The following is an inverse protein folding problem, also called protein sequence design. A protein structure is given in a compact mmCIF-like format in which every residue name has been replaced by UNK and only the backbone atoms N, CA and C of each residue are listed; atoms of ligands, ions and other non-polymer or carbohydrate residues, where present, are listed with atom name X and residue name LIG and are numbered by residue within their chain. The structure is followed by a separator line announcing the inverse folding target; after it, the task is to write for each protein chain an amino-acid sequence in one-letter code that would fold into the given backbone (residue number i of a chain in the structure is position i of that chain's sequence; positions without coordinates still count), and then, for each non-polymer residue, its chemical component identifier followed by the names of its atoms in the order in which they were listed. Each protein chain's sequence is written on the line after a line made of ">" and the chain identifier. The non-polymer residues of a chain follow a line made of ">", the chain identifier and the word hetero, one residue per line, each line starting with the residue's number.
data_IF_775567717764
#
_entry.id   IF_775567717764
#
_cell.length_a   1.000
_cell.length_b   1.000
_cell.length_c   1.000
_cell.angle_alpha   90.00
_cell.angle_beta   90.00
_cell.angle_gamma   90.00
#
_symmetry.space_group_name_H-M   'P 1'
#
loop_
_entity.id
_entity.type
_entity.pdbx_description
1 polymer ?
#
# COMPACT_ATOMS: atom_id res chain seq x y z
N UNK A 1 -29.10 -7.80 -13.74
CA UNK A 1 -28.19 -6.44 -14.34
C UNK A 1 -27.07 -7.13 -14.79
N UNK A 2 -27.13 -7.05 -16.43
CA UNK A 2 -25.84 -7.55 -17.42
C UNK A 2 -24.72 -6.90 -16.58
N UNK A 3 -23.96 -8.00 -16.20
CA UNK A 3 -22.15 -6.92 -16.64
C UNK A 3 -21.94 -6.63 -17.88
N UNK A 4 -20.93 -5.20 -18.06
CA UNK A 4 -20.60 -4.60 -19.20
C UNK A 4 -20.02 -5.63 -19.98
N UNK A 5 -19.38 -6.54 -19.93
CA UNK A 5 -18.69 -8.29 -20.26
C UNK A 5 -19.72 -8.89 -20.94
N UNK A 6 -20.83 -8.56 -20.23
CA UNK A 6 -21.81 -9.96 -21.64
C UNK A 6 -21.40 -11.50 -20.51
N UNK A 7 -20.69 -11.73 -19.14
CA UNK A 7 -20.34 -12.55 -18.82
C UNK A 7 -21.45 -12.61 -17.70
N UNK A 8 -22.19 -14.13 -17.74
CA UNK A 8 -23.36 -14.47 -16.56
C UNK A 8 -21.98 -14.81 -15.30
N UNK A 9 -22.56 -14.47 -13.92
CA UNK A 9 -21.73 -15.32 -13.01
C UNK A 9 -21.65 -16.82 -12.87
N UNK A 10 -21.74 -17.26 -14.05
CA UNK A 10 -22.19 -18.96 -13.99
C UNK A 10 -20.88 -19.07 -14.52
N UNK A 11 -20.41 -18.32 -15.76
CA UNK A 11 -19.24 -18.65 -16.73
C UNK A 11 -18.23 -19.00 -15.39
N UNK A 12 -17.55 -20.13 -15.18
CA UNK A 12 -16.53 -20.37 -14.93
C UNK A 12 -15.17 -20.08 -15.50
N UNK A 13 -14.63 -18.71 -15.56
CA UNK A 13 -13.63 -18.74 -15.64
C UNK A 13 -12.44 -19.84 -15.89
N UNK A 14 -11.98 -20.06 -17.03
CA UNK A 14 -10.65 -21.97 -16.98
C UNK A 14 -9.72 -20.93 -16.03
N UNK A 15 -9.44 -21.33 -14.80
CA UNK A 15 -8.61 -20.77 -14.13
C UNK A 15 -7.34 -21.92 -14.93
N UNK A 16 -6.39 -20.99 -15.42
CA UNK A 16 -5.11 -21.39 -16.22
C UNK A 16 -4.32 -20.35 -15.42
N UNK A 17 -3.91 -21.50 -14.45
CA UNK A 17 -2.69 -20.88 -13.55
C UNK A 17 -1.02 -21.11 -14.82
N UNK A 18 -0.95 -19.40 -14.08
CA UNK A 18 0.44 -19.23 -14.86
C UNK A 18 1.22 -19.99 -14.02
N UNK A 19 2.33 -20.92 -13.92
CA UNK A 19 3.15 -21.74 -13.43
C UNK A 19 4.62 -20.58 -13.96
N UNK A 20 5.15 -19.57 -12.87
CA UNK A 20 6.40 -19.15 -12.77
C UNK A 20 7.52 -19.83 -12.57
N UNK A 21 7.94 -20.41 -13.88
CA UNK A 21 9.45 -21.47 -13.86
C UNK A 21 10.21 -20.69 -14.53
N UNK A 22 11.77 -20.65 -13.54
CA UNK A 22 11.79 -21.34 -12.45
C UNK A 22 11.62 -20.90 -11.25
N UNK A 23 11.11 -19.47 -11.47
CA UNK A 23 10.98 -18.36 -10.39
C UNK A 23 10.24 -17.43 -11.26
N UNK A 24 9.52 -16.33 -10.35
CA UNK A 24 8.93 -15.14 -10.77
C UNK A 24 9.76 -14.33 -11.13
N UNK A 25 10.59 -13.72 -11.18
CA UNK A 25 11.63 -12.84 -11.35
C UNK A 25 12.18 -13.17 -12.81
N UNK A 26 12.69 -15.03 -13.03
CA UNK A 26 13.32 -15.22 -14.09
C UNK A 26 12.22 -15.19 -15.55
N UNK A 27 11.16 -15.52 -15.08
CA UNK A 27 9.62 -15.56 -15.84
C UNK A 27 9.04 -14.25 -16.24
N UNK A 28 9.21 -13.33 -15.53
CA UNK A 28 8.98 -11.27 -16.09
C UNK A 28 10.22 -11.11 -16.48
N UNK A 29 11.47 -11.75 -16.58
CA UNK A 29 12.56 -10.73 -17.20
C UNK A 29 12.23 -11.39 -18.56
N UNK A 30 12.13 -12.93 -18.57
CA UNK A 30 12.20 -13.49 -20.20
C UNK A 30 10.39 -13.22 -20.88
N UNK A 31 9.32 -12.57 -20.11
CA UNK A 31 8.39 -12.35 -20.50
C UNK A 31 7.92 -10.79 -20.46
N UNK A 32 8.85 -10.04 -20.77
CA UNK A 32 9.23 -8.14 -20.38
C UNK A 32 7.41 -7.46 -20.85
N UNK A 33 6.71 -7.64 -21.49
CA UNK A 33 5.71 -7.13 -21.96
C UNK A 33 3.98 -7.69 -21.73
N UNK A 34 3.46 -6.77 -21.57
CA UNK A 34 1.94 -7.38 -21.74
C UNK A 34 1.78 -8.07 -23.10
N UNK A 35 2.00 -7.67 -24.05
CA UNK A 35 1.76 -8.57 -25.24
C UNK A 35 2.32 -9.86 -25.00
N UNK A 36 3.61 -10.23 -24.48
CA UNK A 36 4.07 -11.44 -24.44
C UNK A 36 3.19 -12.22 -23.00
N UNK A 37 2.77 -11.71 -22.03
CA UNK A 37 1.80 -12.38 -21.23
C UNK A 37 0.38 -12.69 -21.90
N UNK A 38 0.30 -11.58 -22.81
CA UNK A 38 -1.74 -12.09 -23.49
C UNK A 38 -1.48 -12.90 -24.46
N UNK A 39 0.05 -13.75 -24.74
CA UNK A 39 -0.09 -14.68 -25.75
C UNK A 39 -0.01 -15.83 -24.65
N UNK A 40 0.83 -15.34 -23.72
CA UNK A 40 0.60 -16.78 -22.34
C UNK A 40 -1.01 -17.11 -22.15
N UNK A 41 -2.17 -16.22 -21.81
CA UNK A 41 -3.15 -16.22 -21.37
C UNK A 41 -4.11 -16.45 -22.02
N UNK A 42 -3.80 -16.74 -23.48
CA UNK A 42 -5.12 -16.33 -24.79
C UNK A 42 -5.71 -17.70 -24.87
N UNK A 43 -6.90 -18.14 -24.73
CA UNK A 43 -7.64 -16.77 -24.55
C UNK A 43 -8.42 -16.64 -23.53
N UNK A 44 -8.65 -14.94 -23.24
CA UNK A 44 -9.04 -14.75 -21.94
C UNK A 44 -9.85 -13.49 -21.95
N UNK A 45 -10.90 -13.42 -22.22
CA UNK A 45 -11.98 -11.95 -22.74
C UNK A 45 -12.17 -11.21 -21.99
N UNK A 46 -11.25 -11.04 -20.45
CA UNK A 46 -11.87 -10.49 -19.52
C UNK A 46 -10.24 -9.55 -19.42
N UNK A 47 -9.43 -10.56 -19.37
CA UNK A 47 -8.00 -9.78 -19.62
C UNK A 47 -7.63 -9.11 -20.84
N UNK A 48 -8.53 -9.86 -22.25
CA UNK A 48 -8.51 -8.56 -23.22
C UNK A 48 -9.31 -7.47 -23.54
N UNK A 49 -10.11 -7.40 -22.73
CA UNK A 49 -11.48 -6.48 -22.32
C UNK A 49 -10.31 -5.46 -21.41
N UNK A 50 -9.84 -5.59 -20.26
CA UNK A 50 -9.05 -4.94 -19.40
C UNK A 50 -8.31 -3.78 -20.06
N UNK A 51 -7.30 -5.48 -20.93
CA UNK A 51 -6.19 -4.24 -21.82
C UNK A 51 -6.55 -3.41 -22.65
N UNK A 52 -7.64 -3.20 -23.20
CA UNK A 52 -8.20 -2.19 -23.90
C UNK A 52 -8.35 -1.10 -23.35
N UNK A 53 -8.53 -1.16 -21.94
CA UNK A 53 -8.47 -0.03 -20.92
C UNK A 53 -7.08 0.26 -20.10
N UNK A 54 -6.18 1.18 -20.63
CA UNK A 54 -5.04 1.46 -20.10
C UNK A 54 -5.36 2.31 -19.43
N UNK A 55 -5.99 2.88 -19.33
CA UNK A 55 -6.04 4.33 -18.53
C UNK A 55 -7.46 4.34 -17.93
N UNK A 56 -7.55 5.58 -16.46
CA UNK A 56 -8.80 5.00 -15.88
C UNK A 56 -9.82 6.19 -16.14
N UNK A 57 -10.36 5.57 -17.63
CA UNK A 57 -11.81 5.42 -18.59
C UNK A 57 -13.01 5.14 -17.86
N UNK A 58 -14.42 5.58 -18.54
CA UNK A 58 -15.37 5.08 -18.07
C UNK A 58 -15.64 3.55 -17.86
N UNK A 59 -14.80 2.53 -17.94
CA UNK A 59 -14.70 1.58 -17.88
C UNK A 59 -14.39 0.95 -16.67
N UNK A 60 -13.49 1.59 -16.20
CA UNK A 60 -12.79 1.60 -14.82
C UNK A 60 -14.04 2.32 -13.17
N UNK A 61 -14.62 3.96 -14.22
CA UNK A 61 -15.27 3.92 -13.31
C UNK A 61 -16.83 3.59 -12.88
N UNK A 62 -17.41 2.89 -14.16
CA UNK A 62 -18.38 2.03 -13.86
C UNK A 62 -18.33 0.73 -13.02
N UNK A 63 -16.92 0.62 -12.39
CA UNK A 63 -16.72 -0.51 -11.68
C UNK A 63 -16.43 -0.11 -10.21
N UNK A 64 -16.05 1.30 -10.10
CA UNK A 64 -15.94 1.93 -8.97
C UNK A 64 -16.82 1.80 -7.83
N UNK A 65 -16.58 0.78 -7.30
CA UNK A 65 -18.24 0.59 -6.10
C UNK A 65 -18.18 1.81 -5.43
N UNK A 66 -17.00 3.01 -5.17
CA UNK A 66 -17.32 3.66 -4.40
C UNK A 66 -17.96 4.91 -4.35
N UNK A 67 -18.07 5.38 -6.08
CA UNK A 67 -18.99 6.30 -6.23
C UNK A 67 -20.45 5.61 -6.17
N UNK A 68 -21.16 4.83 -5.99
CA UNK A 68 -22.55 4.11 -5.68
C UNK A 68 -22.62 4.10 -3.81
N UNK A 69 -21.87 4.87 -3.07
CA UNK A 69 -22.11 4.72 -1.48
C UNK A 69 -22.89 5.98 -1.22
N UNK A 70 -23.94 5.91 -1.57
CA UNK A 70 -25.52 7.08 -1.14
C UNK A 70 -26.43 6.20 -0.51
N UNK A 71 -27.11 6.39 -0.01
CA UNK A 71 -28.72 5.75 0.82
C UNK A 71 -28.14 4.31 1.35
N UNK A 72 -26.70 4.31 1.39
CA UNK A 72 -27.24 3.12 2.35
C UNK A 72 -28.12 3.08 3.86
N UNK A 73 -28.65 2.00 3.80
CA UNK A 73 -29.64 2.04 5.18
C UNK A 73 -28.78 1.24 6.12
N UNK A 74 -28.37 -0.19 5.93
CA UNK A 74 -27.77 -0.79 6.94
C UNK A 74 -26.50 -0.57 7.44
N UNK A 75 -26.26 -0.71 8.41
CA UNK A 75 -24.94 -0.43 9.36
C UNK A 75 -23.52 -1.33 8.31
N UNK A 76 -22.69 -0.56 8.70
CA UNK A 76 -21.74 -1.27 7.90
C UNK A 76 -20.32 -1.25 8.92
N UNK A 77 -20.00 -2.37 8.59
CA UNK A 77 -18.69 -2.74 9.65
C UNK A 77 -17.64 -3.19 7.91
N UNK A 78 -16.59 -1.74 7.92
CA UNK A 78 -15.75 -2.00 7.07
C UNK A 78 -14.31 -2.40 7.95
N UNK A 79 -13.80 -3.43 7.20
CA UNK A 79 -12.45 -4.46 7.66
C UNK A 79 -11.01 -3.95 6.95
N UNK A 80 -9.91 -4.24 7.48
CA UNK A 80 -9.10 -4.30 6.54
C UNK A 80 -7.58 -4.40 6.92
N UNK A 81 -6.80 -4.70 6.16
CA UNK A 81 -5.31 -5.09 6.64
C UNK A 81 -4.49 -3.82 6.48
N UNK A 82 -3.56 -3.31 7.07
CA UNK A 82 -2.60 -2.75 7.14
C UNK A 82 -1.59 -2.90 5.87
N UNK A 83 -1.32 -4.33 6.16
CA UNK A 83 -0.34 -5.07 5.25
C UNK A 83 -1.19 -6.38 4.05
N UNK A 84 -1.99 -5.65 4.01
CA UNK A 84 -3.13 -6.31 2.89
C UNK A 84 -2.24 -5.83 1.57
N UNK A 85 -1.92 -6.93 0.68
CA UNK A 85 -1.09 -6.51 -0.81
C UNK A 85 -2.00 -6.16 -2.28
N UNK A 86 -3.49 -6.44 -1.59
CA UNK A 86 -5.30 -6.68 -2.71
C UNK A 86 -5.59 -5.31 -2.28
N UNK A 87 -6.23 -5.22 -1.01
CA UNK A 87 -7.22 -4.28 -0.68
C UNK A 87 -6.89 -3.20 0.27
N UNK A 88 -5.76 -2.94 1.02
CA UNK A 88 -5.24 -1.77 1.74
C UNK A 88 -6.01 -0.73 1.28
N UNK A 89 -5.89 0.04 0.10
CA UNK A 89 -6.11 0.54 -0.30
C UNK A 89 -8.09 1.30 -0.33
N UNK A 90 -8.65 -0.05 -0.59
CA UNK A 90 -9.51 -0.22 -0.67
C UNK A 90 -10.33 -0.06 0.30
N UNK A 91 -10.09 -0.36 1.81
CA UNK A 91 -11.16 -0.17 2.64
C UNK A 91 -11.35 0.98 3.23
N UNK A 92 -9.92 1.63 3.54
CA UNK A 92 -10.10 3.19 4.03
C UNK A 92 -10.73 4.26 2.47
N UNK A 93 -10.67 3.49 1.19
CA UNK A 93 -11.45 4.59 0.64
C UNK A 93 -13.05 4.42 1.11
N UNK A 94 -13.21 3.51 0.80
CA UNK A 94 -14.74 2.82 1.23
C UNK A 94 -15.16 3.48 2.19
N UNK A 95 -14.64 3.01 3.53
CA UNK A 95 -15.07 3.91 4.66
C UNK A 95 -14.80 5.17 4.29
N UNK A 96 -14.33 6.18 3.93
CA UNK A 96 -14.26 7.70 3.53
C UNK A 96 -15.76 7.75 2.11
N UNK A 97 -15.97 6.93 1.13
CA UNK A 97 -16.80 7.29 0.38
C UNK A 97 -18.10 7.04 0.89
N UNK A 98 -18.52 6.05 2.24
CA UNK A 98 -19.72 5.86 2.67
C UNK A 98 -19.95 7.31 3.68
N UNK A 99 -18.88 7.64 4.62
CA UNK A 99 -19.11 8.45 5.57
C UNK A 99 -19.65 10.10 4.91
N UNK A 100 -18.75 10.03 3.40
CA UNK A 100 -19.36 11.11 2.75
C UNK A 100 -20.39 11.52 1.92
N UNK A 101 -20.93 10.24 1.73
CA UNK A 101 -21.81 10.62 0.62
C UNK A 101 -23.48 9.63 1.37
N UNK A 102 -23.44 9.12 2.68
CA UNK A 102 -24.05 8.32 3.35
C UNK A 102 -24.28 8.90 4.82
N UNK A 103 -24.21 9.87 5.12
CA UNK A 103 -23.67 10.27 6.73
C UNK A 103 -24.76 9.95 7.70
N UNK A 104 -25.90 9.08 6.93
CA UNK A 104 -26.61 8.60 8.03
C UNK A 104 -26.29 6.83 8.31
N UNK A 105 -25.41 6.35 7.51
CA UNK A 105 -24.93 5.12 7.50
C UNK A 105 -24.47 5.19 8.98
N UNK A 106 -24.43 3.99 9.99
CA UNK A 106 -23.49 3.85 11.08
C UNK A 106 -22.88 2.74 10.77
N UNK A 107 -21.31 3.52 10.45
CA UNK A 107 -20.32 3.08 9.62
C UNK A 107 -19.09 2.82 10.68
N UNK A 108 -18.60 2.18 11.02
CA UNK A 108 -17.46 1.41 11.63
C UNK A 108 -16.56 0.84 10.92
N UNK A 109 -15.21 1.45 11.25
CA UNK A 109 -14.13 0.76 10.83
C UNK A 109 -12.93 0.33 11.19
N UNK A 110 -12.46 -0.89 11.04
CA UNK A 110 -11.21 -1.71 11.73
C UNK A 110 -10.22 -2.27 10.61
N UNK A 111 -9.14 -1.66 11.04
CA UNK A 111 -8.16 -2.54 10.52
C UNK A 111 -7.16 -2.45 11.02
N UNK A 112 -6.43 -4.06 11.11
CA UNK A 112 -5.28 -4.70 12.03
C UNK A 112 -4.18 -4.78 10.96
N UNK A 113 -3.09 -4.99 11.50
CA UNK A 113 -1.66 -5.50 10.74
C UNK A 113 -1.72 -6.63 10.04
N UNK A 114 -2.81 -7.12 9.58
CA UNK A 114 -3.25 -8.08 8.30
C UNK A 114 -2.98 -7.99 7.01
N UNK A 115 -2.44 -9.15 6.67
CA UNK A 115 -2.52 -9.49 5.30
C UNK A 115 -3.75 -9.74 4.81
N UNK A 116 -4.19 -10.04 3.61
CA UNK A 116 -5.98 -10.33 2.43
C UNK A 116 -6.30 -11.24 3.58
N UNK A 117 -7.35 -10.85 4.16
CA UNK A 117 -8.07 -12.07 4.99
C UNK A 117 -7.63 -12.49 6.38
N UNK A 118 -6.74 -11.96 6.86
CA UNK A 118 -5.86 -13.16 7.79
C UNK A 118 -6.47 -12.86 9.20
N UNK A 119 -7.70 -11.38 9.24
CA UNK A 119 -8.73 -11.91 10.54
C UNK A 119 -9.40 -12.69 10.84
N UNK A 120 -9.66 -13.80 9.49
CA UNK A 120 -10.86 -14.72 9.67
C UNK A 120 -9.86 -16.02 10.00
N UNK A 121 -8.59 -15.67 10.30
CA UNK A 121 -7.72 -16.68 10.99
C UNK A 121 -6.79 -16.50 12.19
N UNK A 122 -6.17 -17.00 12.43
CA UNK A 122 -4.74 -16.50 13.65
C UNK A 122 -4.52 -15.07 13.45
N UNK A 123 -4.01 -14.27 12.03
CA UNK A 123 -3.88 -13.00 12.02
C UNK A 123 -2.72 -11.89 12.56
N UNK A 124 -2.18 -12.82 13.66
CA UNK A 124 -1.27 -12.56 14.74
C UNK A 124 0.41 -12.29 13.99
N UNK A 125 0.75 -12.83 13.04
CA UNK A 125 1.83 -12.98 12.61
C UNK A 125 2.06 -13.25 10.76
N UNK A 126 3.25 -11.90 10.50
CA UNK A 126 3.21 -11.51 9.34
C UNK A 126 4.53 -11.09 8.59
N UNK A 127 5.52 -12.49 8.19
CA UNK A 127 6.87 -12.84 8.22
C UNK A 127 7.62 -12.67 9.46
N UNK A 128 8.62 -11.94 10.00
CA UNK A 128 9.65 -12.23 10.73
C UNK A 128 8.49 -11.64 12.44
N UNK A 129 7.57 -10.58 11.85
CA UNK A 129 6.55 -9.92 13.45
C UNK A 129 5.47 -10.61 13.76
N UNK A 130 5.27 -10.71 15.17
CA UNK A 130 4.57 -11.20 16.02
C UNK A 130 3.95 -9.79 16.70
N UNK A 131 2.89 -9.35 16.14
CA UNK A 131 1.83 -8.05 16.24
C UNK A 131 1.14 -8.57 17.54
N UNK A 132 1.15 -9.55 18.61
CA UNK A 132 1.00 -10.29 19.46
C UNK A 132 -1.07 -10.52 19.54
N UNK A 133 -1.29 -11.02 20.96
CA UNK A 133 -2.43 -11.66 20.79
C UNK A 133 -3.61 -10.54 20.35
N UNK A 134 -3.86 -9.26 20.64
CA UNK A 134 -4.90 -8.27 20.12
C UNK A 134 -4.47 -7.97 18.85
N UNK A 135 -3.71 -8.53 17.91
CA UNK A 135 -3.74 -8.63 16.49
C UNK A 135 -4.58 -10.10 16.11
N UNK A 136 -4.70 -10.68 16.54
CA UNK A 136 -5.76 -11.87 16.04
C UNK A 136 -7.08 -11.97 15.68
N UNK A 137 -7.43 -12.82 14.73
CA UNK A 137 -8.48 -12.98 14.10
C UNK A 137 -9.47 -12.93 15.81
N UNK A 138 -9.17 -13.79 16.61
CA UNK A 138 -10.08 -14.15 17.77
C UNK A 138 -10.77 -13.19 18.22
N UNK A 139 -9.26 -12.13 18.24
CA UNK A 139 -9.76 -10.76 19.13
C UNK A 139 -10.64 -9.85 18.38
N UNK A 140 -10.15 -9.53 16.65
CA UNK A 140 -11.23 -8.87 15.96
C UNK A 140 -12.57 -9.97 16.27
N UNK A 141 -12.87 -11.04 16.02
CA UNK A 141 -13.80 -11.65 16.61
C UNK A 141 -15.01 -10.98 17.71
N UNK A 142 -14.18 -10.99 18.82
CA UNK A 142 -14.83 -10.77 20.34
C UNK A 142 -14.88 -9.42 20.27
N UNK A 143 -13.86 -8.81 20.31
CA UNK A 143 -13.80 -6.86 20.27
C UNK A 143 -14.95 -6.48 19.12
N UNK A 144 -14.74 -6.71 18.12
CA UNK A 144 -15.14 -5.63 16.95
C UNK A 144 -16.35 -6.68 16.27
N UNK A 145 -16.23 -7.66 15.68
CA UNK A 145 -17.16 -8.12 14.36
C UNK A 145 -18.63 -9.03 15.25
N UNK A 146 -18.39 -9.72 16.39
CA UNK A 146 -19.53 -10.06 17.07
C UNK A 146 -20.29 -8.35 17.78
N UNK A 147 -19.62 -7.99 18.85
CA UNK A 147 -20.57 -6.82 19.12
C UNK A 147 -20.98 -5.67 18.07
N UNK A 148 -20.74 -6.19 17.03
CA UNK A 148 -21.68 -5.31 15.53
C UNK A 148 -22.54 -5.73 15.05
N UNK A 149 -22.48 -7.23 15.51
CA UNK A 149 -23.34 -7.92 15.09
C UNK A 149 -24.60 -8.10 16.02
N UNK A 150 -24.32 -8.27 17.38
CA UNK A 150 -24.97 -8.21 18.38
C UNK A 150 -25.97 -6.88 18.67
N UNK A 151 -25.15 -5.87 18.29
CA UNK A 151 -26.01 -4.65 18.35
C UNK A 151 -27.17 -4.08 17.38
N UNK A 152 -26.84 -4.92 15.80
CA UNK A 152 -27.61 -4.45 14.81
C UNK A 152 -28.87 -5.53 14.90
N UNK A 153 -28.49 -6.42 14.92
CA UNK A 153 -29.08 -7.58 14.90
C UNK A 153 -29.69 -8.39 15.90
N UNK A 154 -29.68 -7.92 17.00
CA UNK A 154 -30.05 -8.76 18.10
C UNK A 154 -30.74 -7.17 19.22
N UNK A 155 -30.50 -6.48 18.89
CA UNK A 155 -30.95 -4.91 19.60
C UNK A 155 -30.15 -4.90 21.51
N UNK A 156 -29.03 -5.53 21.77
CA UNK A 156 -28.29 -5.55 22.32
C UNK A 156 -27.85 -3.82 22.68
N UNK A 157 -27.73 -3.58 23.95
CA UNK A 157 -26.99 -2.36 24.33
C UNK A 157 -25.57 -2.74 24.37
N UNK A 158 -24.55 -3.12 23.11
CA UNK A 158 -23.42 -3.24 23.10
C UNK A 158 -22.94 -1.58 21.99
N UNK A 159 -23.62 -0.78 21.51
CA UNK A 159 -23.63 0.33 20.69
C UNK A 159 -22.48 1.15 21.35
N UNK A 160 -22.37 1.79 22.57
CA UNK A 160 -21.58 2.32 23.07
C UNK A 160 -20.10 1.50 23.39
N UNK A 161 -19.77 0.15 22.45
CA UNK A 161 -18.45 -0.17 22.99
C UNK A 161 -17.63 -0.16 21.63
N UNK A 162 -18.26 0.28 20.40
CA UNK A 162 -17.52 0.11 19.10
C UNK A 162 -17.27 1.26 19.11
N UNK A 163 -16.29 1.59 18.95
CA UNK A 163 -15.35 3.00 18.24
C UNK A 163 -15.65 2.92 16.72
N UNK A 164 -16.08 4.20 16.20
CA UNK A 164 -16.24 4.47 15.08
C UNK A 164 -14.86 3.97 13.94
N UNK A 165 -14.35 4.51 15.13
CA UNK A 165 -12.75 3.92 13.93
C UNK A 165 -11.88 3.12 14.82
N UNK A 166 -11.53 1.45 14.71
CA UNK A 166 -10.47 1.10 15.42
C UNK A 166 -9.04 0.87 14.55
N UNK A 167 -8.32 1.07 14.67
CA UNK A 167 -7.07 1.21 13.72
C UNK A 167 -6.01 0.48 14.82
N UNK A 168 -5.26 -1.10 14.13
CA UNK A 168 -4.14 -1.26 15.12
C UNK A 168 -2.76 -0.65 14.34
N UNK A 169 -1.86 0.11 15.41
CA UNK A 169 -0.69 0.43 15.08
C UNK A 169 0.32 0.04 15.09
N UNK A 170 0.88 -0.73 14.07
CA UNK A 170 2.47 -1.36 14.13
C UNK A 170 3.57 -0.62 15.11
N UNK A 171 4.07 -1.11 15.56
CA UNK A 171 5.41 -0.72 16.47
C UNK A 171 5.25 -0.76 17.73
N UNK A 172 4.33 0.17 18.11
CA UNK A 172 3.90 0.13 19.09
C UNK A 172 2.32 -1.36 19.61
N UNK A 173 2.10 -1.85 18.77
CA UNK A 173 1.48 -2.88 18.85
C UNK A 173 0.20 -3.04 19.41
N UNK A 174 -0.72 -1.83 19.19
CA UNK A 174 -1.86 -1.29 19.92
C UNK A 174 -3.19 -1.43 19.13
N UNK A 175 -4.34 -1.61 19.34
CA UNK A 175 -5.36 -1.07 19.12
C UNK A 175 -5.66 0.38 19.76
N UNK A 176 -5.98 1.60 18.52
CA UNK A 176 -6.16 2.75 18.59
C UNK A 176 -7.65 3.07 18.15
N UNK A 177 -8.27 4.13 19.51
CA UNK A 177 -9.24 4.35 18.73
C UNK A 177 -9.88 5.45 18.59
N UNK A 178 -10.74 6.04 17.48
CA UNK A 178 -10.70 7.39 17.10
C UNK A 178 -12.08 7.84 16.65
N UNK A 179 -12.52 8.87 17.00
CA UNK A 179 -14.09 9.37 16.75
C UNK A 179 -14.09 9.35 14.69
N UNK A 180 -12.87 9.45 14.13
CA UNK A 180 -12.85 9.59 12.82
C UNK A 180 -11.93 9.17 11.77
N UNK A 181 -11.26 8.69 10.67
CA UNK A 181 -10.51 8.57 10.34
C UNK A 181 -10.04 9.95 8.78
N UNK A 182 -9.00 10.59 8.61
CA UNK A 182 -8.50 10.57 10.19
C UNK A 182 -8.35 11.18 11.34
N UNK A 183 -7.72 10.70 12.29
CA UNK A 183 -7.72 11.11 13.71
C UNK A 183 -7.67 13.08 13.49
N UNK A 184 -8.53 13.94 14.07
CA UNK A 184 -8.64 15.17 14.46
C UNK A 184 -7.61 16.01 14.46
N UNK A 185 -6.70 15.63 15.70
CA UNK A 185 -5.45 15.49 16.14
C UNK A 185 -4.47 15.55 15.24
N UNK A 186 -4.41 14.74 14.12
CA UNK A 186 -3.16 14.62 13.49
C UNK A 186 -2.56 15.83 12.97
N UNK A 187 -1.49 16.15 12.91
CA UNK A 187 -0.69 16.75 11.98
C UNK A 187 0.01 16.71 10.91
N UNK A 188 0.34 17.39 9.96
CA UNK A 188 0.98 17.03 9.05
C UNK A 188 2.25 17.63 9.65
N UNK A 189 3.49 16.42 9.11
CA UNK A 189 5.04 17.11 9.21
C UNK A 189 5.35 16.42 7.66
N UNK A 190 6.60 17.56 7.40
CA UNK A 190 7.04 17.15 6.26
C UNK A 190 8.27 16.77 6.36
N UNK A 191 8.99 15.72 5.65
CA UNK A 191 10.44 15.36 5.56
C UNK A 191 10.67 15.73 4.21
N UNK A 192 12.76 16.09 4.46
CA UNK A 192 13.26 16.24 3.29
C UNK A 192 13.97 15.74 2.75
N UNK A 193 14.32 14.79 1.43
CA UNK A 193 15.53 14.25 1.07
C UNK A 193 16.57 15.20 0.83
N UNK A 194 17.37 15.10 1.44
CA UNK A 194 18.84 15.98 1.50
C UNK A 194 19.94 15.29 1.15
N UNK A 195 20.92 16.01 0.68
CA UNK A 195 21.72 15.79 0.64
C UNK A 195 22.78 14.45 1.44
N UNK A 196 23.50 13.89 1.12
CA UNK A 196 24.16 12.54 2.19
C UNK A 196 23.07 11.58 2.09
N UNK A 197 22.01 11.14 1.50
CA UNK A 197 21.07 10.44 1.71
C UNK A 197 20.00 10.90 3.35
N UNK A 198 20.45 12.00 3.79
CA UNK A 198 19.98 12.39 4.81
C UNK A 198 17.99 12.94 4.36
N UNK A 199 17.51 12.54 5.65
CA UNK A 199 16.05 12.72 5.47
C UNK A 199 15.53 13.25 6.99
N UNK A 200 15.05 14.39 6.31
CA UNK A 200 15.37 16.06 7.71
C UNK A 200 14.28 16.52 7.53
N UNK A 201 13.59 17.43 8.83
CA UNK A 201 12.38 17.82 8.87
C UNK A 201 12.75 19.56 8.60
N UNK A 202 14.15 20.23 8.49
CA UNK A 202 14.44 20.88 7.68
C UNK A 202 14.39 21.44 6.57
N UNK A 203 13.66 22.18 5.88
CA UNK A 203 14.36 22.64 4.30
C UNK A 203 15.37 22.84 3.90
N UNK A 204 16.17 22.13 2.97
CA UNK A 204 17.37 22.15 2.49
C UNK A 204 17.99 23.33 2.13
N UNK A 205 18.89 24.31 2.81
CA UNK A 205 19.29 25.17 2.09
C UNK A 205 19.37 25.85 0.43
N UNK A 206 20.00 24.39 -0.19
CA UNK A 206 19.96 24.09 -1.30
C UNK A 206 19.48 23.92 -2.21
N UNK A 207 19.70 25.21 -3.26
CA UNK A 207 18.02 25.16 -3.57
C UNK A 207 18.25 23.96 -5.44
N UNK A 208 19.36 23.64 -6.21
CA UNK A 208 19.72 22.93 -7.22
C UNK A 208 20.52 21.68 -6.98
N UNK A 209 20.31 21.31 -6.39
CA UNK A 209 21.28 19.70 -5.72
C UNK A 209 19.95 18.61 -6.05
N UNK A 210 20.80 17.87 -7.12
CA UNK A 210 20.04 16.52 -7.81
C UNK A 210 20.93 15.33 -7.14
N UNK A 211 20.38 14.44 -7.23
CA UNK A 211 20.88 12.91 -7.15
C UNK A 211 20.61 11.96 -8.06
N UNK A 212 20.94 11.48 -9.38
CA UNK A 212 20.65 10.38 -9.93
C UNK A 212 20.80 9.46 -9.85
N UNK A 213 20.27 7.91 -10.42
CA UNK A 213 20.66 6.55 -10.85
C UNK A 213 20.52 6.40 -12.12
N UNK A 214 21.25 5.12 -12.72
CA UNK A 214 20.69 4.22 -13.64
C UNK A 214 19.19 3.59 -13.20
N UNK A 215 17.99 3.31 -13.94
CA UNK A 215 17.93 2.41 -14.13
C UNK A 215 17.50 0.83 -14.88
N UNK A 216 18.10 0.18 -14.86
CA UNK A 216 18.14 -0.94 -15.66
C UNK A 216 17.46 -1.77 -15.75
N UNK A 217 16.87 -2.04 -16.91
CA UNK A 217 15.78 -3.17 -17.46
C UNK A 217 16.27 -4.55 -17.50
N UNK A 218 17.42 -4.49 -16.98
CA UNK A 218 18.16 -6.07 -17.17
C UNK A 218 18.06 -6.35 -16.00
N UNK A 219 18.25 -5.48 -15.06
CA UNK A 219 18.68 -6.18 -13.25
C UNK A 219 17.70 -5.11 -12.96
N UNK A 220 16.44 -4.90 -12.97
CA UNK A 220 15.35 -4.16 -12.18
C UNK A 220 15.55 -4.33 -10.55
N UNK A 221 15.24 -3.87 -10.00
CA UNK A 221 15.12 -3.74 -8.45
C UNK A 221 14.21 -4.82 -7.85
N UNK A 222 14.91 -5.54 -7.31
CA UNK A 222 13.57 -6.64 -6.60
C UNK A 222 12.85 -6.48 -5.22
N UNK A 223 12.09 -7.05 -5.50
CA UNK A 223 10.50 -6.73 -3.94
C UNK A 223 10.85 -8.00 -2.94
N UNK A 224 11.87 -8.51 -3.11
CA UNK A 224 11.72 -9.49 -2.44
C UNK A 224 13.67 -10.11 -2.72
N UNK A 225 14.85 -10.13 -1.41
CA UNK A 225 15.92 -11.03 -1.67
C UNK A 225 15.60 -11.88 -2.50
N UNK A 226 15.17 -13.01 -2.02
CA UNK A 226 14.83 -14.37 -2.64
C UNK A 226 13.94 -14.11 -3.59
N UNK A 227 14.07 -14.27 -5.04
CA UNK A 227 12.91 -14.97 -6.02
C UNK A 227 12.07 -16.06 -5.43
N UNK A 228 10.75 -16.17 -5.94
CA UNK A 228 9.61 -16.87 -5.23
C UNK A 228 8.70 -17.55 -6.42
N UNK A 229 7.91 -18.39 -6.18
CA UNK A 229 7.21 -18.78 -7.50
C UNK A 229 5.60 -17.88 -6.73
N UNK A 230 5.37 -16.78 -7.43
CA UNK A 230 4.36 -16.05 -7.14
C UNK A 230 4.72 -14.81 -5.67
N UNK A 231 3.41 -14.26 -5.37
CA UNK A 231 3.66 -13.05 -4.56
C UNK A 231 3.55 -13.18 -3.53
N UNK A 232 4.14 -13.78 -2.21
CA UNK A 232 3.92 -14.09 -0.77
C UNK A 232 3.61 -13.13 -0.30
N UNK A 233 2.49 -12.75 0.82
CA UNK A 233 1.96 -11.49 1.91
C UNK A 233 3.42 -11.10 2.39
N UNK A 234 4.04 -11.73 2.62
CA UNK A 234 5.04 -11.47 3.75
C UNK A 234 6.23 -10.15 3.14
N UNK A 235 5.89 -9.80 1.76
CA UNK A 235 6.65 -8.87 1.78
C UNK A 235 6.17 -7.46 1.79
N UNK A 236 5.49 -7.31 2.22
CA UNK A 236 4.59 -6.19 2.98
C UNK A 236 5.43 -5.65 3.72
N UNK A 237 5.63 -6.51 5.03
CA UNK A 237 6.84 -6.03 5.80
C UNK A 237 8.09 -6.68 5.68
N UNK A 238 8.71 -7.01 4.56
CA UNK A 238 10.17 -7.57 4.21
C UNK A 238 10.99 -6.21 4.88
N UNK A 239 12.26 -7.41 5.21
CA UNK A 239 13.52 -6.54 5.57
C UNK A 239 14.06 -5.74 4.20
N UNK A 240 14.68 -4.69 4.21
CA UNK A 240 15.40 -4.14 2.90
C UNK A 240 16.72 -3.87 2.80
N UNK A 241 17.30 -4.81 3.59
CA UNK A 241 18.73 -4.90 4.26
C UNK A 241 19.59 -5.36 2.88
N UNK A 242 18.50 -6.28 1.88
CA UNK A 242 19.15 -6.67 0.84
C UNK A 242 19.08 -5.74 -0.70
N UNK A 243 18.81 -4.58 0.07
CA UNK A 243 19.37 -3.30 -1.20
C UNK A 243 20.12 -2.59 -0.53
N UNK A 244 20.96 -2.41 0.46
CA UNK A 244 22.56 -1.94 0.57
C UNK A 244 23.56 -2.00 -0.61
N UNK A 245 23.37 -0.88 -0.58
CA UNK A 245 24.76 -0.64 -1.84
C UNK A 245 24.50 -1.29 -3.37
N UNK A 246 22.72 -0.93 -3.34
CA UNK A 246 22.23 -0.93 -5.19
C UNK A 246 22.47 1.06 -5.31
N UNK A 247 22.92 0.80 -6.33
CA UNK A 247 23.35 2.70 -6.63
C UNK A 247 21.84 2.94 -7.38
N UNK A 248 20.83 2.36 -7.71
CA UNK A 248 19.72 2.16 -8.44
C UNK A 248 18.20 2.35 -6.95
N UNK A 249 18.52 2.79 -6.24
CA UNK A 249 17.56 2.89 -4.80
C UNK A 249 18.46 3.77 -3.86
N UNK A 250 18.08 5.08 -4.40
CA UNK A 250 18.17 6.44 -3.40
C UNK A 250 17.67 5.87 -2.07
N UNK A 251 18.54 6.34 -1.09
CA UNK A 251 18.10 5.98 -0.15
C UNK A 251 18.48 7.60 0.95
N UNK A 252 17.10 7.34 1.85
CA UNK A 252 17.37 8.88 2.63
C UNK A 252 17.23 8.12 4.39
N UNK A 253 17.45 8.53 5.11
CA UNK A 253 17.62 8.33 6.79
C UNK A 253 17.78 9.36 7.96
N UNK A 254 16.84 9.10 8.61
CA UNK A 254 16.57 10.42 9.88
C UNK A 254 18.22 9.62 10.47
N UNK A 255 17.90 10.98 11.64
CA UNK A 255 18.97 10.86 12.64
C UNK A 255 17.78 9.93 13.65
N UNK A 256 18.66 9.15 14.70
CA UNK A 256 17.93 7.96 15.78
C UNK A 256 16.86 8.85 16.11
N UNK A 257 15.41 8.31 16.25
CA UNK A 257 14.20 9.47 17.09
C UNK A 257 14.88 9.60 18.54
N UNK A 258 14.56 10.87 18.74
CA UNK A 258 14.59 11.07 20.39
C UNK A 258 13.41 10.55 21.26
N UNK A 259 12.34 9.97 20.67
CA UNK A 259 11.10 10.00 21.22
C UNK A 259 10.47 9.00 20.04
N UNK A 260 9.24 8.54 20.67
CA UNK A 260 8.16 7.59 19.84
C UNK A 260 7.77 8.28 19.24
N UNK A 261 7.48 8.12 17.40
CA UNK A 261 6.83 9.05 16.72
C UNK A 261 5.77 8.04 16.24
N UNK A 262 4.35 8.41 16.07
CA UNK A 262 3.44 7.72 15.65
C UNK A 262 2.69 8.25 14.20
N UNK A 263 2.73 7.56 13.29
CA UNK A 263 2.29 8.31 11.98
C UNK A 263 0.74 7.62 11.66
N UNK A 264 -0.25 8.34 11.44
CA UNK A 264 -1.70 7.86 11.11
C UNK A 264 -1.89 8.98 9.82
N UNK A 265 -2.60 7.94 8.94
CA UNK A 265 -3.13 8.57 7.65
C UNK A 265 -2.28 8.20 6.51
N UNK A 266 -2.46 9.37 5.54
CA UNK A 266 -1.97 8.92 4.24
C UNK A 266 -0.60 9.16 3.98
N UNK A 267 0.68 8.50 3.75
CA UNK A 267 2.04 9.58 3.40
C UNK A 267 1.92 9.52 1.77
N UNK A 268 2.53 10.93 1.90
CA UNK A 268 2.57 11.91 0.33
C UNK A 268 3.99 11.83 -0.13
N UNK A 269 4.33 11.36 -0.99
CA UNK A 269 5.67 12.10 -1.37
C UNK A 269 5.63 12.52 -2.82
N UNK A 270 6.36 14.10 -2.88
CA UNK A 270 6.63 14.89 -3.69
C UNK A 270 7.88 15.02 -4.46
N UNK A 271 8.54 14.52 -5.74
CA UNK A 271 9.70 13.96 -6.18
C UNK A 271 9.93 15.27 -7.31
N UNK A 272 10.67 16.39 -7.41
CA UNK A 272 11.05 17.06 -8.68
C UNK A 272 12.21 15.84 -9.51
N UNK A 273 11.46 15.54 -10.40
CA UNK A 273 12.35 14.41 -11.33
C UNK A 273 12.76 14.75 -12.89
N UNK A 274 13.34 15.10 -13.42
CA UNK A 274 14.14 14.70 -14.59
C UNK A 274 14.10 13.54 -15.14
N UNK A 275 13.56 12.95 -16.68
CA UNK A 275 13.73 11.75 -16.75
C UNK A 275 15.09 11.71 -18.28
N UNK A 276 15.44 10.98 -18.90
CA UNK A 276 16.19 10.69 -20.18
C UNK A 276 15.50 10.42 -20.94
N UNK A 277 14.26 9.86 -20.70
CA UNK A 277 13.22 8.85 -21.19
C UNK A 277 12.06 10.25 -21.29
N UNK A 278 11.05 9.92 -22.05
CA UNK A 278 9.21 9.95 -22.05
C UNK A 278 8.60 9.31 -20.37
N UNK A 279 8.90 8.27 -19.94
CA UNK A 279 8.53 8.01 -19.00
C UNK A 279 9.20 7.01 -18.14
N UNK A 280 8.86 6.60 -16.81
CA UNK A 280 9.46 5.70 -15.63
C UNK A 280 8.85 5.66 -15.16
N UNK A 281 8.95 4.68 -13.81
CA UNK A 281 8.14 4.27 -12.71
C UNK A 281 8.87 4.65 -11.60
N UNK A 282 8.10 5.46 -10.61
CA UNK A 282 8.34 5.81 -9.20
C UNK A 282 7.75 5.22 -8.22
N UNK A 283 8.84 4.71 -7.66
CA UNK A 283 8.46 3.54 -6.53
C UNK A 283 9.52 4.51 -5.16
N UNK A 284 8.29 4.80 -4.46
CA UNK A 284 8.55 5.28 -2.89
C UNK A 284 8.37 4.17 -1.85
N UNK A 285 9.08 4.24 -0.70
CA UNK A 285 8.99 3.27 0.26
C UNK A 285 9.21 3.83 1.19
N UNK A 286 8.77 3.78 2.67
CA UNK A 286 8.67 4.18 4.11
C UNK A 286 9.24 2.89 4.87
N UNK A 287 10.07 2.97 5.44
CA UNK A 287 11.07 1.87 6.02
C UNK A 287 11.20 2.10 7.54
N UNK A 288 10.96 1.24 8.07
CA UNK A 288 11.58 1.38 9.82
C UNK A 288 12.60 0.84 10.30
N UNK A 289 13.96 1.38 10.05
CA UNK A 289 15.11 0.97 10.74
C UNK A 289 14.99 1.02 12.30
N UNK A 290 15.65 -0.31 12.44
CA UNK A 290 15.55 -0.74 14.14
C UNK A 290 16.57 -0.28 14.47
N UNK A 291 17.26 -0.02 16.01
CA UNK A 291 18.72 0.20 16.22
C UNK A 291 19.52 -1.16 16.28
N UNK A 292 21.00 -0.54 16.53
CA UNK A 292 22.02 -2.29 16.17
C UNK A 292 21.94 -2.97 17.63
N UNK A 293 21.22 -3.86 17.93
CA UNK A 293 21.28 -4.44 19.59
C UNK A 293 19.50 -5.29 19.61
N UNK A 294 19.34 -6.60 19.82
CA UNK A 294 18.50 -7.23 20.29
C UNK A 294 18.26 -7.97 19.28
N UNK A 295 17.08 -8.74 19.10
CA UNK A 295 16.13 -9.59 18.46
C UNK A 295 15.77 -9.11 17.12
N UNK A 296 16.03 -7.86 17.01
CA UNK A 296 15.80 -7.37 15.69
C UNK A 296 16.44 -7.18 15.18
N UNK A 297 17.78 -6.98 15.71
CA UNK A 297 18.78 -5.80 15.23
C UNK A 297 19.62 -5.32 14.09
N UNK A 298 19.38 -3.85 13.54
CA UNK A 298 19.49 -3.11 12.25
C UNK A 298 18.66 -4.17 11.20
N UNK A 299 17.53 -4.09 11.38
CA UNK A 299 16.20 -4.66 10.91
C UNK A 299 15.49 -3.55 10.27
N UNK A 300 15.66 -3.87 8.26
CA UNK A 300 14.59 -2.45 8.25
C UNK A 300 13.60 -2.74 7.46
N UNK A 301 12.33 -3.06 8.56
CA UNK A 301 11.31 -3.25 8.13
C UNK A 301 10.57 -2.30 7.03
N UNK A 302 9.75 -2.67 5.99
CA UNK A 302 8.74 -1.77 5.26
C UNK A 302 7.40 -1.79 6.11
N UNK A 303 7.62 -0.34 6.24
CA UNK A 303 6.03 -0.41 6.45
C UNK A 303 5.08 0.02 5.65
N UNK A 304 5.54 0.97 4.64
CA UNK A 304 4.97 1.30 3.30
C UNK A 304 5.50 1.32 2.17
N UNK A 305 4.64 0.78 0.57
CA UNK A 305 5.78 0.88 -0.40
C UNK A 305 4.44 1.39 -1.37
N UNK A 306 4.69 2.10 -2.27
CA UNK A 306 3.84 2.05 -3.02
C UNK A 306 4.41 2.76 -5.04
N UNK A 307 3.67 3.21 -5.41
CA UNK A 307 4.30 2.77 -6.84
C UNK A 307 3.25 3.85 -8.09
N UNK A 308 3.78 4.73 -8.79
CA UNK A 308 3.25 5.59 -9.79
C UNK A 308 3.84 5.96 -11.13
N UNK A 309 3.49 5.40 -11.80
CA UNK A 309 4.18 5.27 -13.33
C UNK A 309 4.46 6.63 -13.86
N UNK A 310 4.94 7.73 -13.83
CA UNK A 310 5.29 8.99 -14.42
C UNK A 310 4.59 9.80 -14.94
N UNK A 311 3.80 9.23 -16.03
CA UNK A 311 3.35 9.65 -17.00
C UNK A 311 1.51 10.17 -16.37
N UNK A 312 1.09 9.31 -15.59
CA UNK A 312 -0.27 9.30 -14.68
C UNK A 312 0.24 10.57 -13.76
N UNK A 313 1.44 11.12 -13.15
CA UNK A 313 1.55 11.99 -12.34
C UNK A 313 0.20 12.85 -11.84
N UNK A 314 -0.27 13.26 -12.97
CA UNK A 314 -1.25 14.28 -13.48
C UNK A 314 -2.66 13.81 -12.68
N UNK A 315 -2.31 12.45 -12.74
CA UNK A 315 -4.01 11.86 -12.67
C UNK A 315 -3.80 10.55 -13.53
N UNK A 316 -4.59 9.51 -13.30
CA UNK A 316 -4.61 8.41 -13.92
C UNK A 316 -5.30 8.42 -15.33
N UNK A 317 -6.94 9.01 -15.29
CA UNK A 317 -7.44 9.20 -16.26
C UNK A 317 -6.52 10.04 -18.07
N UNK A 318 -5.91 10.48 -17.87
CA UNK A 318 -4.84 11.55 -18.93
C UNK A 318 -3.42 11.77 -18.55
N UNK A 319 -3.20 10.31 -19.50
CA UNK A 319 -1.11 10.28 -19.41
C UNK A 319 -0.91 11.43 -20.17
N UNK A 320 0.39 11.53 -19.38
CA UNK A 320 1.35 13.13 -20.31
C UNK A 320 2.60 12.61 -19.81
N UNK A 321 3.00 12.58 -20.95
CA UNK A 321 4.70 12.06 -21.87
C UNK A 321 5.98 13.12 -20.61
N UNK A 322 6.74 12.56 -20.21
CA UNK A 322 7.93 13.37 -19.70
C UNK A 322 8.61 14.10 -21.01
N UNK A 323 8.95 15.60 -21.09
CA UNK A 323 9.82 15.87 -21.54
C UNK A 323 11.42 15.44 -21.34
N UNK A 324 12.02 14.51 -21.88
CA UNK A 324 13.44 14.13 -21.77
C UNK A 324 13.96 15.53 -20.70
N UNK A 325 15.29 15.67 -19.97
CA UNK A 325 15.91 16.75 -19.17
C UNK A 325 15.30 17.77 -18.22
N UNK A 326 13.93 17.68 -18.89
CA UNK A 326 12.90 18.92 -18.75
C UNK A 326 12.53 18.33 -16.67
N UNK A 327 13.01 18.89 -15.37
CA UNK A 327 12.00 18.52 -14.52
C UNK A 327 10.62 18.74 -14.38
N UNK A 328 10.11 17.54 -13.52
CA UNK A 328 8.65 18.23 -13.74
C UNK A 328 8.17 17.66 -11.94
N UNK A 329 7.10 17.53 -11.49
CA UNK A 329 6.07 17.08 -10.86
C UNK A 329 5.68 15.96 -9.92
N UNK A 330 6.54 14.63 -9.68
CA UNK A 330 5.35 13.30 -9.61
C UNK A 330 5.17 13.75 -8.07
N UNK A 331 3.81 13.47 -7.65
CA UNK A 331 3.24 12.95 -6.60
C UNK A 331 2.34 12.03 -6.24
N UNK A 332 3.10 11.11 -5.33
CA UNK A 332 2.49 9.96 -5.20
C UNK A 332 1.85 9.62 -3.61
N UNK A 333 0.50 9.29 -3.85
CA UNK A 333 0.05 9.31 -2.70
C UNK A 333 -0.20 7.70 -1.86
N UNK A 334 0.35 7.34 -0.76
CA UNK A 334 0.37 5.93 -0.41
C UNK A 334 -1.03 5.32 0.30
N UNK A 335 -1.79 4.54 0.21
CA UNK A 335 -2.64 4.15 1.33
C UNK A 335 -2.07 4.57 2.77
N UNK A 336 -2.82 4.41 3.30
CA UNK A 336 -2.99 5.23 5.12
C UNK A 336 -2.25 3.78 5.63
N UNK A 337 -1.89 4.38 6.86
CA UNK A 337 -1.18 3.38 7.73
C UNK A 337 -1.59 4.10 9.14
N UNK A 338 -0.92 3.15 10.15
CA UNK A 338 -0.97 3.47 11.34
C UNK A 338 0.29 2.63 12.05
N UNK A 339 1.58 4.10 11.95
CA UNK A 339 2.72 3.28 12.60
C UNK A 339 3.14 3.80 14.20
N UNK A 340 4.24 3.39 14.52
CA UNK A 340 4.67 3.72 15.85
C UNK A 340 6.06 3.49 15.56
N UNK A 341 7.16 4.89 14.94
CA UNK A 341 8.65 4.76 15.19
C UNK A 341 8.89 5.24 16.06
N UNK A 342 9.72 3.55 17.25
CA UNK A 342 10.00 3.60 18.39
C UNK A 342 10.98 4.78 18.83
N UNK A 343 11.30 5.28 19.85
CA UNK A 343 12.54 5.68 19.96
C UNK A 343 14.29 5.15 20.23
N UNK A 344 15.25 5.44 19.38
CA UNK A 344 16.36 5.02 18.91
C UNK A 344 16.32 4.20 17.54
N UNK A 345 14.98 4.55 16.80
CA UNK A 345 14.66 3.75 15.30
C UNK A 345 14.85 4.94 14.71
N UNK A 346 15.21 4.51 13.46
CA UNK A 346 15.17 5.35 12.81
C UNK A 346 14.39 5.43 11.20
N UNK A 347 13.64 6.55 10.72
CA UNK A 347 12.85 6.43 9.32
C UNK A 347 13.69 6.51 8.42
N UNK A 348 13.25 5.55 7.51
CA UNK A 348 14.15 5.74 5.94
C UNK A 348 12.86 5.85 4.52
N UNK A 349 13.56 6.45 4.04
CA UNK A 349 13.03 6.71 2.75
C UNK A 349 13.73 5.98 1.67
N UNK A 350 13.20 5.23 0.76
CA UNK A 350 13.62 4.69 -0.26
C UNK A 350 13.09 4.94 -1.83
N UNK A 351 13.79 5.73 -2.73
CA UNK A 351 13.22 6.22 -3.92
C UNK A 351 13.39 4.81 -5.07
N UNK A 352 13.28 4.66 -6.07
CA UNK A 352 13.56 3.48 -6.98
C UNK A 352 12.52 3.89 -8.62
N UNK A 353 12.85 2.85 -9.56
CA UNK A 353 11.87 3.00 -10.48
C UNK A 353 11.71 1.50 -11.15
N UNK A 354 12.00 0.68 -10.19
CA UNK A 354 11.08 -0.68 -10.46
C UNK A 354 11.08 -1.53 -8.92
N UNK A 355 10.30 -2.26 -8.38
CA UNK A 355 9.78 -3.08 -7.08
C UNK A 355 9.12 -4.54 -8.19
N UNK A 356 10.51 -5.19 -8.84
CA UNK A 356 10.33 -6.56 -9.74
C UNK A 356 10.53 -7.22 -9.15
N UNK A 357 9.15 -8.52 -9.61
CA UNK A 357 8.29 -8.15 -10.34
C UNK A 357 6.93 -7.67 -10.30
N UNK A 358 6.92 -7.92 -8.94
CA UNK A 358 5.75 -7.13 -8.47
C UNK A 358 5.13 -5.70 -9.25
N UNK A 359 6.23 -4.54 -9.73
CA UNK A 359 6.21 -3.79 -10.76
C UNK A 359 7.04 -3.86 -11.51
#
# INVERSE_FOLDING_TARGET
>A
MNTPSGHTPTDRMPRRELTFLPDDRTFFLEHPTRADLMTLLAPNAFWEEMSGHPDYDEWWRARDTRRACYNIRPAMLVVGGTYDAEDCYGAWNLYRAVVRQSAQTPVHLVVGPWSHGAWRGDGRRLGDFDFGEEASGRYYMEHFEAPFFDCHLWTRDTVDRLPPVAVFSSGDDRWHAFGRWTPAGARRMTFYLADGGRLTTEKPAARNSSTGYLSDPADPVPYLETPGLGRPKEYMVADQRFLAGRRDVLTFVTEPLAEDMTLVGPVEATLEAALSTSDADFVVKLIDCFPDGGGEAGMQMLVRGDAVRGRYRDGFARPKAFFPGKPECVRLRMPDIAHTFRAGHRIMVQVQSSWFPLM
#
